data_IF_539767064070
#
_entry.id   IF_539767064070
#
_cell.length_a   1.000
_cell.length_b   1.000
_cell.length_c   1.000
_cell.angle_alpha   90.00
_cell.angle_beta   90.00
_cell.angle_gamma   90.00
#
_symmetry.space_group_name_H-M   'P 1'
#
loop_
_entity.id
_entity.type
_entity.pdbx_description
1 polymer ?
#
# COMPACT_ATOMS: atom_id res chain seq x y z
N UNK A 1 -9.19 8.13 39.40
CA UNK A 1 -10.40 6.48 38.85
C UNK A 1 -9.99 6.04 38.17
N UNK A 2 -9.90 4.78 38.52
CA UNK A 2 -9.76 3.35 37.60
C UNK A 2 -10.74 3.56 36.54
N UNK A 3 -10.71 4.01 35.23
CA UNK A 3 -11.01 3.29 34.47
C UNK A 3 -11.46 1.84 34.32
N UNK A 4 -12.14 0.81 34.97
CA UNK A 4 -12.13 -0.31 34.81
C UNK A 4 -13.34 -0.15 33.75
N UNK A 5 -13.95 -1.60 33.54
CA UNK A 5 -14.22 -1.75 32.14
C UNK A 5 -15.71 -1.29 31.96
N UNK A 6 -15.85 -0.42 31.18
CA UNK A 6 -17.45 0.30 30.69
C UNK A 6 -17.70 0.82 30.62
N UNK A 7 -16.70 1.88 29.67
CA UNK A 7 -16.37 3.35 28.67
C UNK A 7 -15.77 3.35 28.09
N UNK A 8 -16.13 3.23 26.80
CA UNK A 8 -15.37 3.34 25.21
C UNK A 8 -14.57 4.30 24.54
N UNK A 9 -15.84 5.43 25.07
CA UNK A 9 -15.74 6.74 24.57
C UNK A 9 -16.12 8.11 25.38
N UNK A 10 -15.62 8.73 25.72
CA UNK A 10 -15.76 9.97 26.58
C UNK A 10 -15.67 11.62 25.73
N UNK A 11 -16.61 12.29 25.82
CA UNK A 11 -16.69 13.07 25.37
C UNK A 11 -17.09 14.89 26.16
N UNK A 12 -16.82 16.05 25.45
CA UNK A 12 -17.56 17.50 26.18
C UNK A 12 -16.87 17.51 27.54
N UNK A 13 -17.68 18.07 28.14
CA UNK A 13 -16.96 18.41 29.95
C UNK A 13 -16.49 17.13 30.70
N UNK A 14 -17.12 15.78 30.17
CA UNK A 14 -16.54 15.14 30.83
C UNK A 14 -15.00 14.60 30.46
N UNK A 15 -15.06 14.69 29.56
CA UNK A 15 -13.79 14.36 28.44
C UNK A 15 -12.80 15.26 29.05
N UNK A 16 -12.35 16.54 29.48
CA UNK A 16 -12.28 17.79 30.22
C UNK A 16 -12.00 17.70 31.62
N UNK A 17 -12.86 17.24 32.09
CA UNK A 17 -12.42 17.36 33.50
C UNK A 17 -11.42 15.64 33.71
N UNK A 18 -11.80 14.66 32.76
CA UNK A 18 -11.14 13.91 33.00
C UNK A 18 -9.67 14.28 32.94
N UNK A 19 -9.35 14.68 31.98
CA UNK A 19 -7.77 15.52 31.42
C UNK A 19 -7.32 15.70 32.66
N UNK A 20 -8.19 16.54 33.18
CA UNK A 20 -7.59 17.74 34.37
C UNK A 20 -7.03 16.90 35.24
N UNK A 21 -8.06 15.68 36.00
CA UNK A 21 -7.97 14.93 36.65
C UNK A 21 -6.53 14.09 36.25
N UNK A 22 -6.23 13.87 35.35
CA UNK A 22 -4.93 13.23 34.73
C UNK A 22 -3.68 13.92 34.29
N UNK A 23 -3.75 15.36 34.60
CA UNK A 23 -2.82 16.02 34.52
C UNK A 23 -2.43 16.55 33.14
N UNK A 24 -3.29 16.07 32.63
CA UNK A 24 -3.03 17.22 30.96
C UNK A 24 -3.12 18.39 30.69
N UNK A 25 -2.39 18.86 30.00
CA UNK A 25 -2.34 20.62 29.99
C UNK A 25 -3.49 20.86 29.09
N UNK A 26 -4.19 21.57 30.01
CA UNK A 26 -5.82 22.57 29.63
C UNK A 26 -5.27 23.81 29.09
N UNK A 27 -5.95 24.72 27.90
CA UNK A 27 -6.21 25.57 27.19
C UNK A 27 -7.10 26.08 27.07
N UNK A 28 -7.17 27.67 27.64
CA UNK A 28 -8.40 28.29 27.70
C UNK A 28 -8.51 28.58 25.96
N UNK A 29 -10.12 28.73 25.75
CA UNK A 29 -10.78 28.61 24.31
C UNK A 29 -10.07 29.47 23.40
N UNK A 30 -9.39 30.77 24.25
CA UNK A 30 -8.86 31.74 23.06
C UNK A 30 -7.41 30.96 22.57
N UNK A 31 -6.93 29.96 23.13
CA UNK A 31 -5.59 29.69 22.44
C UNK A 31 -6.20 28.91 21.24
N UNK A 32 -7.07 28.43 20.87
CA UNK A 32 -8.06 27.46 19.78
C UNK A 32 -8.87 28.51 18.21
N UNK A 33 -8.36 29.83 18.98
CA UNK A 33 -9.10 31.10 18.06
C UNK A 33 -7.69 31.95 17.55
N UNK A 34 -7.99 31.36 15.96
CA UNK A 34 -6.63 32.31 15.45
C UNK A 34 -7.72 33.25 14.56
N UNK A 35 -7.25 34.13 14.09
CA UNK A 35 -7.54 35.03 13.02
C UNK A 35 -7.93 34.37 11.61
N UNK A 36 -7.39 33.97 11.47
CA UNK A 36 -7.11 32.97 10.19
C UNK A 36 -8.30 31.83 10.09
N UNK A 37 -8.83 31.22 11.38
CA UNK A 37 -9.99 30.27 11.63
C UNK A 37 -11.05 31.29 11.32
N UNK A 38 -10.96 32.55 12.22
CA UNK A 38 -12.23 33.26 12.47
C UNK A 38 -12.42 33.80 11.26
N UNK A 39 -11.71 34.05 10.20
CA UNK A 39 -11.78 34.90 9.39
C UNK A 39 -12.35 33.64 8.37
N UNK A 40 -12.35 32.76 8.11
CA UNK A 40 -13.12 31.29 7.68
C UNK A 40 -14.21 30.89 8.24
N UNK A 41 -14.11 31.34 9.36
CA UNK A 41 -16.09 31.03 10.05
C UNK A 41 -16.74 31.65 9.53
N UNK A 42 -16.08 33.44 8.98
CA UNK A 42 -17.23 34.73 8.77
C UNK A 42 -17.36 33.89 6.95
N UNK A 43 -16.28 33.36 6.53
CA UNK A 43 -16.61 33.03 4.70
C UNK A 43 -17.54 32.12 4.86
N UNK A 44 -17.46 31.38 5.26
CA UNK A 44 -18.55 29.83 5.29
C UNK A 44 -19.90 30.20 6.14
N UNK A 45 -20.64 31.39 6.61
CA UNK A 45 -21.21 31.72 7.30
C UNK A 45 -22.22 32.93 6.20
N UNK A 46 -20.98 33.01 5.30
CA UNK A 46 -21.88 33.84 4.00
C UNK A 46 -22.08 32.81 3.02
N UNK A 47 -21.21 31.62 2.80
CA UNK A 47 -21.82 30.38 1.84
C UNK A 47 -22.89 29.58 2.20
N UNK A 48 -23.16 29.43 3.39
CA UNK A 48 -24.51 28.68 3.88
C UNK A 48 -25.59 29.42 3.60
N UNK A 49 -25.65 30.98 3.41
CA UNK A 49 -26.58 31.82 2.57
C UNK A 49 -26.99 31.55 1.35
N UNK A 50 -26.35 30.79 0.52
CA UNK A 50 -25.92 30.74 -1.03
C UNK A 50 -26.05 29.18 -1.24
N UNK A 51 -26.89 28.47 -0.60
CA UNK A 51 -26.61 26.86 -0.70
C UNK A 51 -26.30 26.36 -1.76
N UNK A 52 -26.60 26.95 -3.52
CA UNK A 52 -26.33 26.41 -4.61
C UNK A 52 -24.55 26.21 -4.74
N UNK A 53 -23.38 27.21 -4.04
CA UNK A 53 -22.48 26.90 -4.13
C UNK A 53 -21.85 26.33 -2.88
N UNK A 54 -22.37 25.65 -2.11
CA UNK A 54 -21.60 25.21 -1.10
C UNK A 54 -20.96 23.35 -1.60
N UNK A 55 -21.34 22.49 -2.61
CA UNK A 55 -21.20 21.46 -2.97
C UNK A 55 -19.38 21.61 -2.84
N UNK A 56 -19.17 22.47 -3.93
CA UNK A 56 -17.35 22.13 -4.63
C UNK A 56 -16.64 23.09 -3.59
N UNK A 57 -16.40 23.53 -2.53
CA UNK A 57 -16.04 24.01 -1.46
C UNK A 57 -15.22 22.86 -0.85
N UNK A 58 -14.15 22.66 -1.51
CA UNK A 58 -13.42 21.96 -0.89
C UNK A 58 -12.12 22.53 0.33
N UNK A 59 -12.47 22.87 1.41
CA UNK A 59 -11.76 23.90 2.29
C UNK A 59 -10.72 23.18 2.79
N UNK A 60 -9.40 23.65 3.59
CA UNK A 60 -8.30 22.85 3.90
C UNK A 60 -8.65 21.83 5.23
N UNK A 61 -8.32 20.33 5.07
CA UNK A 61 -8.96 19.44 6.23
C UNK A 61 -7.86 20.26 7.33
N UNK A 62 -8.37 20.01 8.79
CA UNK A 62 -7.42 20.25 9.58
C UNK A 62 -7.42 18.90 10.50
N UNK A 63 -6.94 17.64 10.13
CA UNK A 63 -6.62 16.32 10.57
C UNK A 63 -5.54 16.07 10.30
N UNK A 64 -5.02 15.29 11.22
CA UNK A 64 -3.71 15.34 11.21
C UNK A 64 -3.42 13.53 12.09
N UNK A 65 -2.73 13.22 11.47
CA UNK A 65 -2.97 11.65 11.62
C UNK A 65 -1.54 11.37 11.75
N UNK A 66 -1.15 10.10 13.23
CA UNK A 66 0.14 9.52 13.52
C UNK A 66 -0.17 7.78 13.42
N UNK A 67 1.19 6.86 12.95
CA UNK A 67 0.88 5.88 13.06
C UNK A 67 2.55 5.51 13.63
N UNK A 68 2.31 4.65 14.62
CA UNK A 68 3.76 4.11 14.99
C UNK A 68 3.76 2.68 15.33
N UNK A 69 4.81 1.96 14.66
CA UNK A 69 5.31 0.80 15.15
C UNK A 69 6.42 1.05 16.06
N UNK A 70 6.18 -0.17 17.55
CA UNK A 70 7.45 -0.50 18.36
C UNK A 70 8.07 -1.45 18.01
N UNK A 71 9.25 -1.92 18.44
CA UNK A 71 10.64 -2.66 18.56
C UNK A 71 10.21 -4.05 18.86
N UNK A 72 8.54 -4.37 19.75
CA UNK A 72 7.87 -5.60 19.69
C UNK A 72 6.69 -6.10 18.47
N UNK A 73 6.82 -5.14 17.58
CA UNK A 73 5.89 -5.26 16.32
C UNK A 73 4.21 -4.94 16.83
N UNK A 74 4.41 -4.10 18.15
CA UNK A 74 2.85 -3.75 18.24
C UNK A 74 2.51 -1.98 17.23
N UNK A 75 0.93 -1.91 16.97
CA UNK A 75 1.26 -0.83 15.78
C UNK A 75 -0.05 -0.14 16.67
N UNK A 76 -0.30 1.12 16.78
CA UNK A 76 -0.82 2.38 17.69
C UNK A 76 -1.11 3.29 16.28
N UNK A 77 -1.97 3.71 16.26
CA UNK A 77 -2.52 5.17 15.22
C UNK A 77 -3.46 6.36 16.60
N UNK A 78 -3.05 6.85 15.96
CA UNK A 78 -3.59 8.42 16.94
C UNK A 78 -3.96 9.32 15.86
N UNK A 79 -4.60 10.18 15.83
CA UNK A 79 -5.83 10.82 15.02
C UNK A 79 -6.37 11.96 15.88
N UNK A 80 -6.26 13.45 15.33
CA UNK A 80 -6.59 14.91 16.11
C UNK A 80 -6.99 15.33 14.08
N UNK A 81 -8.27 16.32 15.15
CA UNK A 81 -9.12 16.91 13.86
C UNK A 81 -9.12 18.22 14.67
N UNK A 82 -9.52 19.48 14.41
CA UNK A 82 -9.86 21.09 14.33
C UNK A 82 -11.44 20.25 13.58
N UNK A 83 -12.04 19.58 13.48
CA UNK A 83 -12.83 19.48 12.83
C UNK A 83 -13.59 20.74 11.77
N UNK A 84 -14.65 20.30 11.44
CA UNK A 84 -15.00 21.03 10.06
C UNK A 84 -15.48 22.59 10.71
N UNK A 85 -15.25 23.64 9.90
CA UNK A 85 -15.95 25.23 10.31
C UNK A 85 -17.62 25.17 10.26
N UNK A 86 -17.47 25.89 10.89
CA UNK A 86 -19.30 26.09 11.39
C UNK A 86 -20.30 25.00 11.09
N UNK A 87 -19.67 23.90 11.86
CA UNK A 87 -19.97 22.81 12.61
C UNK A 87 -21.35 22.91 13.53
N UNK A 88 -22.06 22.02 13.48
CA UNK A 88 -23.38 22.66 14.78
C UNK A 88 -23.08 21.71 15.59
N UNK A 89 -23.53 22.45 17.20
CA UNK A 89 -22.52 22.14 18.29
C UNK A 89 -23.01 21.16 18.94
N UNK A 90 -21.86 19.94 19.54
CA UNK A 90 -22.12 18.98 19.62
C UNK A 90 -21.99 17.97 18.74
N UNK A 91 -21.46 19.06 17.32
CA UNK A 91 -21.39 17.54 16.25
C UNK A 91 -20.03 16.53 16.27
N UNK A 92 -20.20 15.27 16.35
CA UNK A 92 -18.69 14.02 16.59
C UNK A 92 -18.66 13.96 14.58
N UNK A 93 -17.30 13.66 15.00
CA UNK A 93 -16.27 13.53 14.06
C UNK A 93 -15.86 11.74 13.92
N UNK A 94 -15.32 11.38 12.91
CA UNK A 94 -14.82 10.17 12.28
C UNK A 94 -13.58 10.10 13.40
N UNK A 95 -12.46 10.89 13.85
CA UNK A 95 -11.39 10.93 14.59
C UNK A 95 -11.29 10.11 15.92
N UNK A 96 -12.39 10.75 16.98
CA UNK A 96 -12.99 10.01 17.87
C UNK A 96 -13.38 8.73 17.76
N UNK A 97 -13.89 8.43 16.93
CA UNK A 97 -14.92 6.67 16.42
C UNK A 97 -13.38 5.81 16.01
N UNK A 98 -13.41 5.04 16.83
CA UNK A 98 -12.50 3.72 16.53
C UNK A 98 -13.23 3.27 15.54
N UNK A 99 -12.38 2.54 14.52
CA UNK A 99 -12.67 1.83 13.35
C UNK A 99 -13.39 3.19 11.62
N UNK A 100 -13.27 4.22 12.37
CA UNK A 100 -13.55 5.72 11.18
C UNK A 100 -12.77 6.36 10.73
N UNK A 101 -12.08 7.17 11.89
CA UNK A 101 -11.05 8.34 11.02
C UNK A 101 -9.47 7.52 11.53
N UNK A 102 -9.58 6.72 12.65
CA UNK A 102 -8.83 5.74 13.52
C UNK A 102 -8.52 4.71 13.63
N UNK A 103 -7.67 3.26 13.18
CA UNK A 103 -8.16 2.47 13.92
C UNK A 103 -6.36 1.57 13.80
N UNK A 104 -6.04 0.30 14.77
CA UNK A 104 -4.56 0.18 14.74
C UNK A 104 -5.38 -1.58 15.23
N UNK A 105 -4.24 -2.05 14.39
CA UNK A 105 -4.47 -3.96 14.74
C UNK A 105 -3.14 -4.49 14.37
N UNK A 106 -2.74 -4.82 16.02
CA UNK A 106 -1.38 -5.68 15.59
C UNK A 106 -1.02 -6.53 15.09
N UNK A 107 -0.02 -6.84 14.29
CA UNK A 107 0.38 -7.85 13.50
C UNK A 107 -0.40 -7.35 11.62
N UNK A 108 -1.03 -6.29 11.97
CA UNK A 108 -1.69 -6.13 10.30
C UNK A 108 -1.61 -4.71 9.82
N UNK A 109 -2.15 -3.99 11.04
CA UNK A 109 -2.19 -2.90 10.07
C UNK A 109 -2.83 -1.37 10.99
N UNK A 110 -2.15 -0.47 11.05
CA UNK A 110 -2.75 0.74 11.63
C UNK A 110 -3.00 1.85 10.72
N UNK A 111 -3.67 2.83 10.87
CA UNK A 111 -4.92 3.60 9.63
C UNK A 111 -5.34 4.83 10.53
N UNK A 112 -4.95 6.04 10.25
CA UNK A 112 -5.09 7.39 10.14
C UNK A 112 -5.56 7.87 9.09
N UNK A 113 -6.99 8.69 9.03
CA UNK A 113 -7.02 9.14 8.16
C UNK A 113 -7.60 10.83 8.00
N UNK A 114 -7.89 11.06 7.13
CA UNK A 114 -7.94 12.73 6.91
C UNK A 114 -8.80 12.93 5.89
N UNK A 115 -9.99 13.56 6.03
CA UNK A 115 -11.10 13.08 4.74
C UNK A 115 -12.58 14.19 5.41
N UNK A 116 -14.08 13.57 4.49
CA UNK A 116 -14.79 14.13 5.34
C UNK A 116 -15.18 13.01 5.89
N UNK A 117 -15.53 13.62 7.10
CA UNK A 117 -16.04 12.57 8.49
C UNK A 117 -17.57 11.66 8.58
N UNK A 118 -17.94 12.46 7.56
CA UNK A 118 -19.55 11.84 7.55
C UNK A 118 -19.71 10.05 6.76
N UNK A 119 -18.52 10.39 5.62
CA UNK A 119 -18.29 9.03 4.76
C UNK A 119 -17.41 8.66 5.67
N UNK A 120 -16.43 8.94 6.02
CA UNK A 120 -15.52 8.00 6.76
C UNK A 120 -16.46 6.73 8.11
N UNK A 121 -17.27 7.88 8.87
CA UNK A 121 -18.46 7.15 9.49
C UNK A 121 -19.24 6.29 8.81
N UNK A 122 -20.17 6.74 7.90
CA UNK A 122 -21.07 5.59 7.22
C UNK A 122 -20.05 4.41 6.60
N UNK A 123 -19.29 4.38 6.33
CA UNK A 123 -18.27 3.63 5.80
C UNK A 123 -16.88 2.50 6.66
N UNK A 124 -17.51 3.67 8.20
CA UNK A 124 -16.04 2.56 8.99
C UNK A 124 -14.71 2.56 8.93
N UNK A 125 -14.96 3.51 7.78
CA UNK A 125 -13.09 3.62 6.55
C UNK A 125 -11.86 2.80 7.07
N UNK A 126 -11.66 3.23 8.52
CA UNK A 126 -10.14 3.05 9.07
C UNK A 126 -10.39 1.54 9.66
N UNK A 127 -11.64 1.13 9.73
CA UNK A 127 -11.56 -0.95 10.53
C UNK A 127 -11.57 -1.40 8.40
N UNK A 128 -12.61 -0.74 7.73
CA UNK A 128 -12.74 -1.38 6.38
C UNK A 128 -11.57 -1.93 5.85
N UNK A 129 -10.99 -0.88 5.60
CA UNK A 129 -9.50 -0.51 5.11
C UNK A 129 -8.75 -1.76 6.03
N UNK A 130 -8.60 -2.17 7.29
CA UNK A 130 -7.72 -3.08 7.96
C UNK A 130 -8.62 -4.33 7.81
N UNK A 131 -9.97 -4.69 7.77
CA UNK A 131 -10.69 -5.56 7.34
C UNK A 131 -10.38 -6.21 6.09
N UNK A 132 -10.17 -5.18 5.46
CA UNK A 132 -9.88 -5.75 3.83
C UNK A 132 -8.64 -5.99 3.76
N UNK A 133 -7.25 -5.42 4.37
CA UNK A 133 -5.88 -5.64 4.63
C UNK A 133 -5.63 -7.18 5.29
N UNK A 134 -6.60 -7.82 5.95
CA UNK A 134 -6.78 -9.15 6.62
C UNK A 134 -6.94 -9.96 5.34
N UNK A 135 -7.43 -9.30 3.92
CA UNK A 135 -7.60 -10.42 2.96
C UNK A 135 -7.06 -9.65 1.54
N UNK A 136 -5.63 -8.57 1.90
CA UNK A 136 -4.88 -8.40 0.94
C UNK A 136 -4.11 -9.83 -0.04
N UNK A 137 -4.85 -9.32 -1.35
CA UNK A 137 -4.42 -10.44 -2.36
C UNK A 137 -4.02 -11.51 -2.37
N UNK A 138 -4.86 -12.68 -2.23
CA UNK A 138 -4.87 -13.92 -1.80
C UNK A 138 -6.12 -14.42 -2.30
N UNK A 139 -6.08 -14.38 -3.69
CA UNK A 139 -6.61 -14.74 -4.95
C UNK A 139 -6.52 -16.43 -4.75
N UNK A 140 -7.62 -17.70 -4.64
CA UNK A 140 -7.78 -18.91 -4.09
C UNK A 140 -7.95 -19.25 -5.88
N UNK A 141 -8.89 -19.14 -6.25
CA UNK A 141 -9.66 -19.84 -7.70
C UNK A 141 -9.54 -19.10 -8.91
N UNK A 142 -9.21 -17.65 -8.70
CA UNK A 142 -8.81 -17.01 -10.39
C UNK A 142 -7.76 -17.20 -10.78
N UNK A 143 -7.85 -17.82 -12.44
CA UNK A 143 -6.75 -18.61 -12.76
C UNK A 143 -5.53 -17.36 -13.02
N UNK A 144 -5.86 -16.58 -13.52
CA UNK A 144 -5.07 -15.65 -14.16
C UNK A 144 -5.24 -14.11 -13.26
N UNK A 145 -4.24 -13.99 -11.68
CA UNK A 145 -4.22 -12.51 -11.48
C UNK A 145 -4.32 -11.55 -11.91
N UNK A 146 -3.51 -11.84 -13.00
CA UNK A 146 -3.30 -10.49 -13.25
C UNK A 146 -4.11 -9.80 -14.26
N UNK A 147 -4.82 -10.69 -15.18
CA UNK A 147 -6.26 -10.10 -15.39
C UNK A 147 -7.43 -10.10 -14.76
N UNK A 148 -7.30 -10.38 -14.13
CA UNK A 148 -8.41 -10.40 -12.96
C UNK A 148 -7.63 -8.29 -12.59
N UNK A 149 -6.63 -8.11 -12.20
CA UNK A 149 -5.98 -6.62 -12.22
C UNK A 149 -6.28 -5.33 -12.94
N UNK A 150 -6.15 -5.93 -14.76
CA UNK A 150 -6.74 -5.78 -15.88
C UNK A 150 -8.01 -5.27 -15.96
N UNK A 151 -8.54 -6.06 -15.24
CA UNK A 151 -10.43 -6.09 -15.31
C UNK A 151 -10.47 -4.82 -14.32
N UNK A 152 -9.84 -5.16 -13.13
CA UNK A 152 -10.39 -4.11 -12.22
C UNK A 152 -10.36 -2.48 -12.81
N UNK A 153 -9.06 -2.21 -13.32
CA UNK A 153 -8.66 -1.08 -14.04
C UNK A 153 -9.88 -0.51 -15.38
N UNK A 154 -10.35 -1.20 -15.76
CA UNK A 154 -10.71 -0.84 -16.78
C UNK A 154 -12.24 -1.09 -16.98
N UNK A 155 -12.76 -1.56 -15.60
CA UNK A 155 -13.92 -1.50 -15.63
C UNK A 155 -14.30 -0.45 -13.89
N UNK A 156 -14.04 -0.34 -13.29
CA UNK A 156 -13.39 0.68 -11.71
C UNK A 156 -12.49 1.68 -12.30
N UNK A 157 -11.91 2.57 -13.15
CA UNK A 157 -11.00 3.30 -13.44
C UNK A 157 -11.30 4.21 -12.41
N UNK A 158 -12.46 4.48 -11.46
CA UNK A 158 -12.58 5.83 -10.90
C UNK A 158 -12.47 5.58 -9.23
N UNK A 159 -12.92 4.52 -9.30
CA UNK A 159 -13.77 3.71 -7.79
C UNK A 159 -12.82 2.71 -6.99
N UNK A 160 -12.40 1.94 -7.50
CA UNK A 160 -11.85 0.32 -7.01
C UNK A 160 -10.41 0.69 -7.76
N UNK A 161 -9.18 0.92 -7.39
CA UNK A 161 -7.71 0.57 -7.79
C UNK A 161 -7.18 -0.74 -7.09
N UNK A 162 -8.01 -0.99 -6.42
CA UNK A 162 -7.47 -2.11 -5.60
C UNK A 162 -8.37 -3.37 -4.87
N UNK A 163 -8.45 -4.39 -5.55
CA UNK A 163 -9.37 -5.46 -4.76
C UNK A 163 -8.50 -6.58 -4.31
N UNK A 164 -9.26 -7.20 -3.22
CA UNK A 164 -8.50 -8.63 -3.05
C UNK A 164 -9.69 -9.24 -2.19
N UNK A 165 -9.71 -10.15 -1.65
CA UNK A 165 -10.37 -11.28 -0.21
C UNK A 165 -11.22 -12.04 -1.68
N UNK A 166 -12.58 -12.92 -1.30
CA UNK A 166 -13.54 -13.70 -2.15
C UNK A 166 -13.69 -12.30 -3.24
N UNK A 167 -14.11 -11.41 -2.17
CA UNK A 167 -15.12 -10.11 -3.49
C UNK A 167 -14.15 -9.67 -4.47
N UNK A 168 -12.68 -10.09 -4.84
CA UNK A 168 -12.07 -9.60 -6.24
C UNK A 168 -12.50 -11.29 -6.63
N UNK A 169 -12.78 -12.15 -6.47
CA UNK A 169 -12.78 -13.18 -7.22
C UNK A 169 -13.95 -13.30 -7.71
N UNK A 170 -14.93 -13.21 -6.71
CA UNK A 170 -16.59 -13.25 -7.27
C UNK A 170 -16.71 -11.74 -8.54
N UNK A 171 -16.30 -10.45 -8.34
CA UNK A 171 -15.79 -9.46 -9.13
C UNK A 171 -15.40 -10.08 -10.56
N UNK A 172 -14.39 -11.17 -10.53
CA UNK A 172 -13.66 -11.63 -11.92
C UNK A 172 -14.47 -12.88 -12.27
N UNK A 173 -15.21 -13.41 -11.15
CA UNK A 173 -16.28 -14.77 -11.95
C UNK A 173 -17.27 -13.70 -12.55
N UNK A 174 -18.25 -12.58 -12.20
CA UNK A 174 -18.92 -12.03 -12.81
C UNK A 174 -18.64 -11.63 -14.11
N UNK A 175 -17.42 -11.25 -14.30
CA UNK A 175 -16.79 -10.60 -15.82
C UNK A 175 -16.63 -11.84 -16.61
N UNK A 176 -16.75 -13.50 -16.21
CA UNK A 176 -16.25 -14.43 -16.94
C UNK A 176 -14.68 -14.71 -16.79
N UNK A 177 -14.17 -14.42 -16.01
CA UNK A 177 -12.77 -14.84 -15.77
C UNK A 177 -12.51 -15.92 -15.39
N UNK A 178 -11.70 -17.05 -15.90
CA UNK A 178 -11.53 -18.19 -15.49
C UNK A 178 -11.47 -18.53 -14.08
N UNK A 179 -11.89 -19.36 -13.30
CA UNK A 179 -11.97 -19.94 -12.67
C UNK A 179 -11.57 -21.36 -12.36
N UNK A 180 -10.42 -21.67 -11.13
CA UNK A 180 -9.70 -23.03 -11.43
C UNK A 180 -9.99 -23.53 -10.01
N UNK A 181 -9.75 -24.89 -9.50
CA UNK A 181 -10.12 -24.97 -8.11
C UNK A 181 -8.64 -25.31 -7.65
N UNK A 182 -8.00 -25.31 -6.12
CA UNK A 182 -7.03 -24.94 -5.47
C UNK A 182 -6.24 -26.23 -6.08
N UNK A 183 -6.17 -27.49 -6.18
CA UNK A 183 -5.43 -28.53 -6.99
C UNK A 183 -5.17 -28.08 -8.12
N UNK A 184 -5.09 -26.95 -9.03
CA UNK A 184 -5.20 -26.81 -10.23
C UNK A 184 -3.82 -25.96 -9.91
N UNK A 185 -3.75 -25.04 -8.82
CA UNK A 185 -2.30 -24.29 -8.29
C UNK A 185 -1.20 -24.85 -7.90
N UNK A 186 -1.34 -26.00 -7.01
CA UNK A 186 -0.48 -27.17 -6.57
C UNK A 186 0.43 -27.93 -7.56
N UNK A 187 1.44 -27.80 -7.36
CA UNK A 187 2.13 -28.81 -8.16
C UNK A 187 3.09 -29.67 -7.15
N UNK A 188 3.90 -30.58 -7.39
CA UNK A 188 4.41 -31.50 -6.59
C UNK A 188 5.20 -30.90 -6.35
N UNK A 189 6.43 -30.36 -7.16
CA UNK A 189 7.73 -29.45 -6.92
C UNK A 189 7.33 -28.39 -5.86
N UNK A 190 6.42 -27.54 -5.67
CA UNK A 190 6.11 -26.65 -4.74
C UNK A 190 5.69 -27.45 -3.59
N UNK A 191 5.32 -28.21 -3.41
CA UNK A 191 4.37 -28.87 -2.41
C UNK A 191 6.14 -29.60 -1.66
N UNK A 192 7.06 -30.49 -2.57
CA UNK A 192 8.13 -30.43 -1.75
C UNK A 192 9.08 -29.83 -0.84
N UNK A 193 9.08 -28.41 -1.80
CA UNK A 193 9.79 -27.03 -0.89
C UNK A 193 9.05 -26.55 0.07
N UNK A 194 7.37 -27.27 0.07
CA UNK A 194 6.94 -26.56 1.16
C UNK A 194 7.42 -27.55 2.65
N UNK A 195 6.81 -28.69 2.44
CA UNK A 195 7.32 -29.63 3.58
C UNK A 195 8.79 -29.92 3.77
N UNK A 196 9.76 -29.33 3.03
CA UNK A 196 11.36 -29.02 3.35
C UNK A 196 11.30 -27.58 3.97
N UNK A 197 10.81 -26.71 3.80
CA UNK A 197 10.83 -25.48 4.37
C UNK A 197 9.85 -25.73 5.49
N UNK A 198 9.48 -26.15 6.38
CA UNK A 198 8.89 -26.66 7.07
C UNK A 198 9.36 -27.51 8.39
N UNK A 199 10.29 -28.28 7.70
CA UNK A 199 11.30 -28.80 8.19
C UNK A 199 12.16 -27.98 8.53
N UNK A 200 13.20 -27.27 7.62
CA UNK A 200 13.90 -26.30 8.12
C UNK A 200 13.37 -25.34 9.39
N UNK A 201 12.26 -25.24 9.55
CA UNK A 201 12.02 -24.18 10.53
C UNK A 201 11.59 -24.54 12.08
N UNK A 202 11.81 -25.89 11.98
CA UNK A 202 11.69 -26.70 13.16
C UNK A 202 13.34 -26.66 13.43
N UNK A 203 14.44 -26.14 12.56
CA UNK A 203 15.87 -26.31 12.85
C UNK A 203 16.33 -24.87 13.37
N UNK A 204 16.72 -24.53 14.45
CA UNK A 204 17.12 -23.20 14.50
C UNK A 204 18.72 -22.75 14.04
N UNK A 205 19.35 -23.53 13.05
CA UNK A 205 20.29 -23.75 12.76
C UNK A 205 20.82 -23.57 11.21
N UNK A 206 19.92 -23.18 10.65
CA UNK A 206 20.32 -23.47 8.88
C UNK A 206 20.24 -21.70 8.45
N UNK A 207 21.13 -21.42 7.75
CA UNK A 207 21.24 -20.03 6.73
C UNK A 207 20.04 -19.69 5.95
N UNK A 208 19.65 -18.78 5.90
CA UNK A 208 18.40 -18.26 5.34
C UNK A 208 18.84 -18.30 3.45
N UNK A 209 19.87 -18.70 3.22
CA UNK A 209 20.31 -19.68 1.76
C UNK A 209 19.48 -20.31 1.37
N UNK A 210 18.43 -21.27 2.18
CA UNK A 210 17.82 -22.00 1.31
C UNK A 210 16.32 -21.35 1.16
N UNK A 211 16.51 -20.34 0.67
CA UNK A 211 15.58 -19.26 -0.34
C UNK A 211 15.13 -20.19 -0.97
N UNK A 212 14.51 -21.14 -1.09
CA UNK A 212 14.34 -21.37 -3.16
C UNK A 212 13.78 -20.55 -3.92
N UNK A 213 14.19 -20.57 -5.42
CA UNK A 213 13.79 -20.01 -6.41
C UNK A 213 12.18 -19.20 -6.05
N UNK A 214 12.51 -17.63 -6.38
CA UNK A 214 11.33 -17.15 -5.62
C UNK A 214 10.54 -16.85 -6.63
N UNK A 215 8.70 -16.99 -7.19
CA UNK A 215 7.93 -17.26 -8.29
C UNK A 215 7.50 -16.05 -8.70
N UNK A 216 7.82 -14.83 -8.28
CA UNK A 216 7.31 -13.16 -8.97
C UNK A 216 7.82 -13.15 -10.26
N UNK A 217 6.99 -12.81 -11.44
CA UNK A 217 7.20 -12.60 -12.68
C UNK A 217 6.71 -11.39 -12.96
N UNK A 218 7.31 -10.75 -13.75
CA UNK A 218 6.77 -9.31 -14.33
C UNK A 218 7.35 -9.16 -15.77
N UNK A 219 6.68 -8.38 -16.04
CA UNK A 219 6.80 -7.20 -17.61
C UNK A 219 6.82 -5.66 -17.48
N UNK A 220 7.21 -5.11 -18.41
CA UNK A 220 7.70 -3.79 -18.44
C UNK A 220 7.28 -3.48 -20.16
N UNK A 221 6.91 -2.47 -20.86
CA UNK A 221 6.68 -2.66 -21.94
C UNK A 221 6.75 -0.90 -22.13
N UNK A 222 7.61 -0.71 -23.54
CA UNK A 222 7.00 0.34 -23.95
C UNK A 222 6.32 0.60 -25.41
N UNK A 223 5.14 0.85 -26.03
CA UNK A 223 4.31 0.88 -26.90
C UNK A 223 4.93 1.88 -28.07
N UNK A 224 4.74 1.93 -29.21
CA UNK A 224 5.09 2.89 -30.65
C UNK A 224 4.77 4.49 -30.38
N UNK A 225 3.31 4.29 -29.06
CA UNK A 225 2.99 6.30 -28.82
C UNK A 225 3.53 6.28 -27.90
N UNK A 226 4.42 5.67 -26.98
CA UNK A 226 5.53 6.25 -25.82
C UNK A 226 4.67 5.82 -24.76
N UNK A 227 3.81 5.19 -25.02
CA UNK A 227 2.94 4.38 -23.73
C UNK A 227 3.87 3.60 -23.00
N UNK A 228 4.13 3.45 -21.86
CA UNK A 228 5.00 3.02 -20.71
C UNK A 228 3.74 2.28 -19.94
N UNK A 229 4.22 0.33 -19.77
CA UNK A 229 2.95 -0.24 -19.06
C UNK A 229 4.08 -1.36 -17.85
N UNK A 230 3.30 -2.04 -16.95
CA UNK A 230 3.87 -2.66 -15.94
C UNK A 230 3.11 -3.62 -15.33
N UNK A 231 3.60 -4.87 -15.88
CA UNK A 231 2.86 -5.54 -14.78
C UNK A 231 3.44 -6.93 -13.71
N UNK A 232 3.38 -6.98 -12.92
CA UNK A 232 3.76 -8.27 -12.01
C UNK A 232 2.62 -9.26 -11.52
N UNK A 233 3.00 -10.26 -11.21
CA UNK A 233 2.11 -11.18 -10.19
C UNK A 233 2.87 -12.60 -9.63
N UNK A 234 2.42 -13.06 -8.44
CA UNK A 234 3.03 -13.54 -7.54
C UNK A 234 2.74 -14.07 -6.69
N UNK A 235 3.06 -15.75 -6.37
CA UNK A 235 2.25 -17.06 -5.94
C UNK A 235 2.46 -16.53 -4.02
N UNK A 236 3.82 -15.52 -4.03
CA UNK A 236 4.31 -15.17 -2.53
C UNK A 236 5.48 -16.20 -2.32
N UNK A 237 5.73 -16.29 -0.67
CA UNK A 237 7.00 -16.80 -0.51
C UNK A 237 6.46 -17.96 -0.10
N UNK A 238 7.12 -19.17 -0.16
CA UNK A 238 6.67 -20.43 0.56
C UNK A 238 7.05 -20.37 1.95
N UNK A 239 5.89 -20.95 2.46
CA UNK A 239 5.43 -20.96 4.04
C UNK A 239 5.33 -19.55 4.73
N UNK A 240 4.60 -18.72 3.58
CA UNK A 240 4.25 -17.77 4.21
C UNK A 240 3.36 -17.76 5.45
N UNK A 241 3.10 -16.88 6.22
CA UNK A 241 1.50 -16.56 7.30
C UNK A 241 0.54 -16.38 6.17
N UNK A 242 -0.44 -16.80 6.45
CA UNK A 242 -1.58 -16.77 6.18
C UNK A 242 -2.00 -15.09 5.49
N UNK A 243 -2.52 -14.72 4.47
CA UNK A 243 -2.73 -13.00 4.44
C UNK A 243 -1.27 -12.49 4.79
N UNK A 244 -0.11 -12.68 4.37
CA UNK A 244 0.99 -12.07 3.99
C UNK A 244 1.05 -11.51 2.55
N UNK A 245 0.75 -10.47 2.59
CA UNK A 245 1.05 -9.31 1.13
C UNK A 245 2.57 -8.59 0.98
N UNK A 246 3.13 -9.56 -0.13
CA UNK A 246 4.37 -8.72 -0.63
C UNK A 246 4.09 -7.69 -1.72
N UNK A 247 4.87 -6.76 -1.70
CA UNK A 247 5.66 -5.99 -2.84
C UNK A 247 4.67 -5.94 -4.07
N UNK A 248 4.19 -7.02 -4.78
CA UNK A 248 3.89 -6.97 -6.33
C UNK A 248 2.43 -6.43 -6.03
N UNK A 249 1.51 -6.14 -5.47
CA UNK A 249 0.63 -5.78 -5.76
C UNK A 249 0.11 -4.23 -5.40
N UNK A 250 0.83 -3.91 -4.54
CA UNK A 250 1.47 -2.31 -4.01
C UNK A 250 2.15 -1.57 -5.23
N UNK A 251 1.30 -0.80 -6.05
CA UNK A 251 1.18 0.11 -6.56
C UNK A 251 3.16 1.30 -5.80
N UNK A 252 4.06 1.02 -6.48
CA UNK A 252 5.24 2.29 -6.22
C UNK A 252 5.88 0.85 -5.81
N UNK A 253 5.78 -0.16 -5.05
CA UNK A 253 6.53 -1.20 -4.43
C UNK A 253 7.49 -2.31 -5.50
N UNK A 254 5.85 -3.00 -5.78
CA UNK A 254 6.93 -4.51 -6.77
C UNK A 254 6.28 -3.92 -8.27
N UNK A 255 5.21 -2.71 -8.48
CA UNK A 255 4.90 -2.75 -9.96
C UNK A 255 4.70 -1.00 -9.53
N UNK A 256 5.34 -0.33 -11.10
CA UNK A 256 5.27 1.13 -11.07
C UNK A 256 4.83 1.47 -13.12
N UNK A 257 3.96 2.43 -13.04
CA UNK A 257 4.36 2.58 -14.56
C UNK A 257 3.96 4.54 -14.54
N UNK A 258 4.69 5.37 -15.20
CA UNK A 258 4.41 6.13 -15.66
C UNK A 258 5.04 6.62 -16.96
N UNK A 259 3.97 7.37 -18.07
CA UNK A 259 4.04 7.58 -19.27
C UNK A 259 5.06 8.79 -19.21
N UNK A 260 6.19 8.53 -20.12
CA UNK A 260 7.01 9.55 -20.16
C UNK A 260 8.72 9.61 -18.97
N UNK A 261 8.53 8.79 -18.35
CA UNK A 261 9.57 8.99 -16.96
C UNK A 261 10.18 7.17 -17.18
N UNK A 262 9.36 5.99 -16.25
CA UNK A 262 9.41 5.01 -16.04
C UNK A 262 8.11 3.99 -16.15
N UNK A 263 8.87 2.50 -16.76
CA UNK A 263 8.00 1.40 -15.90
C UNK A 263 9.03 0.45 -15.32
N UNK A 264 8.44 -0.03 -14.20
CA UNK A 264 8.93 -0.59 -13.13
C UNK A 264 8.58 -1.91 -12.85
N UNK A 265 8.91 -3.09 -12.79
CA UNK A 265 8.46 -4.48 -11.81
C UNK A 265 9.76 -5.09 -11.20
N UNK A 266 9.30 -5.57 -10.26
CA UNK A 266 10.32 -5.87 -9.26
C UNK A 266 9.90 -7.51 -8.47
N UNK A 267 11.15 -8.04 -8.08
CA UNK A 267 10.86 -9.52 -7.69
C UNK A 267 11.94 -9.56 -6.50
N UNK A 268 11.32 -9.76 -5.43
CA UNK A 268 12.76 -10.47 -4.41
C UNK A 268 12.11 -10.36 -2.89
N UNK A 269 12.59 -10.13 -2.04
CA UNK A 269 12.14 -9.85 -0.22
C UNK A 269 11.37 -8.81 -0.40
N UNK A 270 10.08 -9.13 -0.66
CA UNK A 270 9.02 -8.54 -0.66
C UNK A 270 8.65 -7.22 0.47
N UNK A 271 9.15 -7.58 1.42
CA UNK A 271 9.06 -6.20 2.78
C UNK A 271 9.94 -5.54 2.58
N UNK A 272 11.14 -5.60 2.03
CA UNK A 272 12.03 -4.75 1.81
C UNK A 272 11.57 -3.97 0.37
N UNK A 273 11.14 -4.32 -0.45
CA UNK A 273 10.91 -3.22 -1.60
C UNK A 273 9.92 -2.79 -1.16
N UNK A 274 8.77 -3.19 -0.18
CA UNK A 274 8.23 -2.51 0.31
C UNK A 274 8.55 -1.33 0.80
N UNK A 275 9.58 -1.39 2.29
CA UNK A 275 9.99 -0.53 2.85
C UNK A 275 10.94 0.53 2.24
N UNK A 276 11.32 0.39 0.91
CA UNK A 276 12.57 1.19 0.09
C UNK A 276 11.30 1.55 -0.97
N UNK A 277 10.14 1.28 -0.96
CA UNK A 277 8.77 1.80 -2.34
C UNK A 277 9.63 1.44 -3.43
N UNK A 278 10.22 0.87 -3.74
CA UNK A 278 11.11 0.32 -5.03
C UNK A 278 11.11 1.01 -6.37
N UNK A 279 9.94 0.25 -6.41
CA UNK A 279 9.58 1.20 -7.91
C UNK A 279 9.15 2.10 -8.17
N UNK A 280 8.69 3.27 -7.55
CA UNK A 280 8.91 4.18 -7.21
C UNK A 280 9.94 5.14 -6.93
N UNK A 281 10.61 4.84 -6.25
CA UNK A 281 12.17 5.49 -5.82
C UNK A 281 12.94 5.47 -6.73
N UNK A 282 12.54 4.37 -7.63
CA UNK A 282 13.78 4.62 -9.17
C UNK A 282 13.46 6.23 -9.66
N UNK A 283 11.39 5.60 -9.84
CA UNK A 283 10.84 6.65 -10.95
C UNK A 283 11.49 8.56 -10.20
N UNK A 284 11.06 8.70 -9.23
CA UNK A 284 11.78 9.61 -8.15
C UNK A 284 13.15 9.96 -8.56
N UNK A 285 13.68 9.14 -8.34
CA UNK A 285 15.05 9.38 -8.46
C UNK A 285 15.52 10.11 -9.88
N UNK A 286 14.70 9.51 -10.60
CA UNK A 286 14.80 10.05 -12.43
C UNK A 286 14.36 11.21 -12.65
N UNK A 287 13.23 11.65 -12.10
CA UNK A 287 12.51 12.65 -11.88
C UNK A 287 12.66 13.64 -11.39
N UNK A 288 13.13 13.53 -10.17
CA UNK A 288 14.10 14.61 -9.14
C UNK A 288 15.07 14.75 -9.16
N UNK A 289 16.03 14.31 -9.32
CA UNK A 289 17.73 14.09 -9.09
C UNK A 289 18.11 13.78 -10.78
N UNK A 290 16.92 13.39 -11.90
CA UNK A 290 17.94 13.56 -13.17
C UNK A 290 18.90 12.34 -13.34
N UNK A 291 18.67 11.11 -12.23
CA UNK A 291 19.45 9.60 -12.70
C UNK A 291 18.66 8.78 -13.62
N UNK A 292 19.88 8.40 -14.18
CA UNK A 292 19.56 7.72 -15.72
C UNK A 292 18.60 5.84 -14.65
N UNK A 293 18.02 5.73 -16.06
CA UNK A 293 17.29 4.34 -15.42
C UNK A 293 18.26 2.81 -14.81
N UNK A 294 19.56 3.36 -15.45
CA UNK A 294 20.79 2.54 -14.88
C UNK A 294 21.04 2.93 -13.54
N UNK A 295 21.49 4.28 -13.24
CA UNK A 295 21.61 4.68 -11.75
C UNK A 295 20.86 4.35 -10.70
N UNK A 296 19.51 4.98 -11.15
CA UNK A 296 18.67 4.76 -10.30
C UNK A 296 18.13 3.50 -10.21
N UNK A 297 18.26 2.80 -10.94
CA UNK A 297 17.66 0.91 -10.54
C UNK A 297 19.01 0.15 -10.00
N UNK A 298 20.24 0.41 -10.01
CA UNK A 298 21.44 0.13 -9.24
C UNK A 298 21.32 0.58 -7.67
N UNK A 299 21.16 1.66 -7.52
CA UNK A 299 20.88 2.55 -6.05
C UNK A 299 20.04 2.13 -5.14
N UNK A 300 18.41 1.92 -5.86
CA UNK A 300 17.18 0.76 -5.43
C UNK A 300 17.74 -0.55 -4.81
N UNK A 301 18.42 -1.01 -5.28
CA UNK A 301 18.36 -2.82 -5.80
C UNK A 301 19.76 -2.24 -4.34
N UNK A 302 20.55 -1.72 -4.88
CA UNK A 302 21.75 -1.67 -3.64
C UNK A 302 21.22 -0.90 -2.19
N UNK A 303 20.53 -0.13 -1.96
CA UNK A 303 19.76 -0.10 -0.97
C UNK A 303 18.54 -1.08 0.13
N UNK A 304 18.59 -1.50 -1.06
CA UNK A 304 17.22 -2.86 -0.86
C UNK A 304 18.19 -4.03 -0.05
N UNK A 305 19.60 -4.37 -0.18
CA UNK A 305 20.61 -4.89 0.10
C UNK A 305 21.09 -4.11 1.16
N UNK A 306 21.59 -2.70 1.37
CA UNK A 306 21.91 -2.66 2.66
C UNK A 306 20.82 -2.64 3.68
N UNK A 307 19.63 -3.20 3.41
CA UNK A 307 18.97 -3.16 4.33
C UNK A 307 18.36 -4.66 4.47
N UNK A 308 19.40 -5.58 4.18
CA UNK A 308 19.10 -6.87 4.11
C UNK A 308 18.13 -7.92 3.69
N UNK A 309 17.66 -6.92 2.55
CA UNK A 309 17.01 -7.64 1.07
C UNK A 309 17.37 -7.92 0.24
N UNK A 310 17.02 -8.90 -0.55
CA UNK A 310 17.59 -9.49 -1.79
C UNK A 310 16.59 -9.82 -2.63
N UNK A 311 16.90 -9.61 -4.19
CA UNK A 311 16.18 -9.64 -5.61
C UNK A 311 16.31 -8.79 -6.83
N UNK A 312 15.48 -8.52 -7.40
CA UNK A 312 15.77 -7.77 -8.91
C UNK A 312 14.85 -7.12 -9.27
N UNK A 313 14.87 -6.27 -10.11
CA UNK A 313 13.74 -5.83 -10.91
C UNK A 313 14.65 -5.24 -12.39
N UNK A 314 13.37 -5.12 -13.02
CA UNK A 314 13.22 -4.61 -14.21
C UNK A 314 12.80 -3.46 -14.58
N UNK A 315 13.29 -2.41 -15.31
CA UNK A 315 13.12 -0.62 -15.46
C UNK A 315 13.63 -0.47 -16.92
N UNK A 316 11.94 0.36 -17.64
CA UNK A 316 11.95 0.61 -18.82
C UNK A 316 11.75 2.10 -18.44
N UNK A 317 12.65 3.07 -19.37
CA UNK A 317 12.00 4.42 -19.50
C UNK A 317 11.88 4.80 -20.78
N UNK A 318 10.68 6.20 -21.15
CA UNK A 318 10.10 6.42 -22.18
C UNK A 318 11.42 6.51 -23.66
N UNK A 319 12.85 6.58 -23.28
CA UNK A 319 13.72 6.49 -24.48
C UNK A 319 13.38 5.24 -24.59
N UNK A 320 13.21 4.09 -24.24
CA UNK A 320 13.67 2.33 -24.39
C UNK A 320 14.93 1.95 -24.00
N UNK A 321 15.52 3.40 -22.86
CA UNK A 321 16.85 2.54 -22.32
C UNK A 321 16.05 1.84 -21.08
N UNK A 322 17.19 0.40 -20.78
CA UNK A 322 16.29 -0.55 -19.76
C UNK A 322 17.46 -0.59 -18.98
N UNK A 323 17.04 -1.18 -17.24
CA UNK A 323 17.83 -1.96 -16.78
C UNK A 323 17.25 -3.22 -15.45
N UNK A 324 18.48 -4.12 -15.31
CA UNK A 324 17.78 -5.63 -14.61
C UNK A 324 18.50 -5.66 -13.87
N UNK A 325 19.01 -4.89 -12.82
CA UNK A 325 19.55 -5.09 -11.74
C UNK A 325 19.41 -6.51 -10.71
N UNK A 326 20.53 -7.09 -10.09
CA UNK A 326 19.62 -8.68 -9.49
C UNK A 326 20.31 -8.79 -8.42
N UNK A 327 20.39 -9.36 -7.52
CA UNK A 327 21.18 -10.06 -6.46
C UNK A 327 21.83 -11.59 -7.02
N UNK A 328 22.84 -11.67 -7.11
CA UNK A 328 23.03 -13.27 -8.06
C UNK A 328 22.73 -13.96 -9.15
N UNK A 329 21.48 -13.83 -9.46
CA UNK A 329 20.67 -14.30 -10.56
C UNK A 329 19.33 -14.00 -10.50
N UNK A 330 18.57 -13.92 -11.86
CA UNK A 330 17.34 -13.20 -11.77
C UNK A 330 16.96 -13.55 -13.17
N UNK A 331 16.05 -14.62 -13.67
CA UNK A 331 15.46 -15.33 -15.26
C UNK A 331 14.82 -14.53 -15.80
N UNK A 332 15.30 -13.69 -16.75
CA UNK A 332 15.03 -12.33 -17.85
C UNK A 332 14.85 -12.98 -19.14
N UNK A 333 14.52 -12.51 -19.77
CA UNK A 333 14.46 -11.80 -21.14
C UNK A 333 14.02 -10.64 -21.93
N UNK A 334 14.50 -10.18 -23.10
CA UNK A 334 13.98 -8.86 -23.38
C UNK A 334 14.15 -8.73 -24.90
N UNK A 335 13.34 -8.07 -25.66
CA UNK A 335 13.64 -7.70 -26.96
C UNK A 335 13.74 -5.82 -27.11
N UNK A 336 15.08 -5.55 -27.41
CA UNK A 336 15.58 -4.59 -28.00
C UNK A 336 14.79 -3.80 -28.83
N UNK A 337 15.84 -2.49 -29.00
CA UNK A 337 15.52 -1.84 -30.56
C UNK A 337 15.98 -2.78 -31.38
N UNK A 338 17.06 -3.53 -31.31
CA UNK A 338 17.26 -4.39 -32.36
C UNK A 338 16.11 -5.64 -32.65
N UNK A 339 15.29 -5.53 -32.24
CA UNK A 339 14.41 -6.43 -32.48
C UNK A 339 15.04 -8.03 -32.11
N UNK A 340 15.82 -8.19 -31.38
CA UNK A 340 15.92 -9.51 -31.41
C UNK A 340 15.55 -9.75 -29.43
N UNK A 341 15.65 -11.23 -29.25
CA UNK A 341 14.93 -11.59 -28.41
C UNK A 341 16.38 -11.93 -27.58
N UNK A 342 16.40 -11.75 -26.34
CA UNK A 342 17.71 -11.98 -25.11
C UNK A 342 17.20 -12.45 -24.43
N UNK A 343 18.06 -13.77 -23.87
CA UNK A 343 17.74 -13.99 -22.44
C UNK A 343 18.83 -13.98 -21.14
N UNK A 344 18.89 -14.01 -20.21
CA UNK A 344 19.78 -14.01 -19.39
C UNK A 344 19.21 -14.85 -17.61
N UNK A 345 20.26 -14.97 -17.14
CA UNK A 345 20.07 -15.97 -15.62
C UNK A 345 21.13 -15.28 -14.58
N UNK A 346 21.69 -14.92 -14.99
CA UNK A 346 23.33 -14.71 -13.63
C UNK A 346 23.84 -12.96 -14.47
N UNK A 347 24.20 -12.74 -13.31
CA UNK A 347 24.84 -11.53 -13.52
C UNK A 347 25.49 -11.00 -14.33
N UNK A 348 26.71 -11.89 -14.92
CA UNK A 348 28.07 -11.80 -15.65
C UNK A 348 27.23 -11.97 -16.76
N UNK A 349 26.49 -12.33 -17.43
CA UNK A 349 25.65 -12.69 -18.62
C UNK A 349 25.14 -11.08 -18.97
N UNK A 350 26.28 -10.49 -20.48
CA UNK A 350 26.56 -9.26 -20.53
C UNK A 350 24.75 -9.03 -20.83
N UNK A 351 24.05 -7.57 -21.09
CA UNK A 351 22.86 -7.21 -21.54
C UNK A 351 22.98 -5.72 -22.45
#
# INVERSE_FOLDING_TARGET
MMLKSGFTQIHSIEAEEFGAHHNLRQEPQEYFKTERRWKRHLEGLELDKHPQVSEDFVGPKGTVGAVALDVQGNLAAATSTGGKTNKLSSRLGDTPLIGCGTYAENGLVACSGTGDGEFFIRSVASYDIAAQMKYATQLKSTKNPIQLAQLILEKQPNTHGFLCGEEAEEFGALHNLPQEPQEYFKTERRWRQHLEGLELDKSPQVSEDFRGPKGTVGAVALDVQGNLAAATSTGGKTNKMDSRLGDTPLIGCGTYAENGLVACSGTGDGEFFIRSVASYDIAAQMKYAGKSVQDASKFTLKSIEDLGGSGGLIALDSEGRFAMPNSGGMFRGWIGQDGVSHTAIFVDEEC
#
